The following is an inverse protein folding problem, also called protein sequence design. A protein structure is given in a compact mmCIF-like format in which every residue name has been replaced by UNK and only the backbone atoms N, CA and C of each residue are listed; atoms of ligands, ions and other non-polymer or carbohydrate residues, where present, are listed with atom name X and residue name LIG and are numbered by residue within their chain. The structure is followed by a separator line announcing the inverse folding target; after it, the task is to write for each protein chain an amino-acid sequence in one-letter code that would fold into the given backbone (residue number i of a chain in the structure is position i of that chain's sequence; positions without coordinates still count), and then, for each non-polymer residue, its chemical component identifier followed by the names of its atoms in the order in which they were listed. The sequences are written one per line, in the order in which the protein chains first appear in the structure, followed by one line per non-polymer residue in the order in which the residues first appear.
data_IF_268496020802
#
_entry.id   IF_268496020802
#
_cell.length_a   1.000
_cell.length_b   1.000
_cell.length_c   1.000
_cell.angle_alpha   90.00
_cell.angle_beta   90.00
_cell.angle_gamma   90.00
#
_symmetry.space_group_name_H-M   'P 1'
#
loop_
_entity.id
_entity.type
_entity.pdbx_description
1 polymer ?
#
# COMPACT_ATOMS: atom_id res chain seq x y z
N UNK A 1 -13.64 -9.12 -13.57
CA UNK A 1 -13.04 -9.47 -12.05
C UNK A 1 -13.75 -10.75 -11.86
N UNK A 2 -13.18 -11.44 -11.56
CA UNK A 2 -13.54 -12.95 -11.01
C UNK A 2 -14.39 -12.68 -9.65
N UNK A 3 -15.73 -13.39 -9.21
CA UNK A 3 -15.88 -13.18 -8.35
C UNK A 3 -14.75 -14.12 -6.92
N UNK A 4 -14.51 -14.89 -7.45
CA UNK A 4 -13.82 -15.63 -6.05
C UNK A 4 -12.38 -14.58 -5.91
N UNK A 5 -11.86 -13.62 -6.86
CA UNK A 5 -11.01 -12.70 -6.57
C UNK A 5 -11.54 -11.20 -5.65
N UNK A 6 -12.49 -10.96 -5.82
CA UNK A 6 -13.17 -9.84 -5.36
C UNK A 6 -13.67 -10.82 -3.97
N UNK A 7 -13.97 -12.42 -3.44
CA UNK A 7 -14.20 -12.41 -1.99
C UNK A 7 -13.18 -12.71 -1.37
N UNK A 8 -11.86 -12.86 -2.04
CA UNK A 8 -10.21 -13.04 -1.31
C UNK A 8 -10.46 -11.38 -0.71
N UNK A 9 -10.21 -10.05 -1.76
CA UNK A 9 -9.95 -9.06 -1.07
C UNK A 9 -11.01 -8.59 -0.26
N UNK A 10 -12.33 -8.68 -0.22
CA UNK A 10 -13.24 -8.77 0.94
C UNK A 10 -12.75 -9.45 2.05
N UNK A 11 -11.88 -10.64 2.22
CA UNK A 11 -12.18 -11.17 3.19
C UNK A 11 -10.90 -10.25 3.84
N UNK A 12 -9.93 -9.99 3.09
CA UNK A 12 -8.64 -9.72 3.62
C UNK A 12 -9.07 -8.41 4.53
N UNK A 13 -9.82 -7.69 3.70
CA UNK A 13 -10.75 -6.14 4.89
C UNK A 13 -11.08 -6.16 5.57
N UNK A 14 -12.39 -7.05 5.43
CA UNK A 14 -12.59 -8.12 7.13
C UNK A 14 -11.72 -8.29 8.33
N UNK A 15 -10.83 -8.94 7.74
CA UNK A 15 -9.80 -9.33 8.78
C UNK A 15 -9.15 -8.04 9.30
N UNK A 16 -8.72 -7.21 8.34
CA UNK A 16 -8.24 -6.19 9.33
C UNK A 16 -9.18 -5.30 10.10
N UNK A 17 -10.51 -4.88 9.46
CA UNK A 17 -11.10 -4.14 10.01
C UNK A 17 -11.36 -4.88 11.87
N UNK A 18 -11.44 -5.87 12.03
CA UNK A 18 -11.98 -7.07 12.99
C UNK A 18 -10.45 -6.72 14.09
N UNK A 19 -8.97 -6.75 13.64
CA UNK A 19 -7.83 -6.48 13.80
C UNK A 19 -8.03 -4.89 14.36
N UNK A 20 -8.34 -3.84 14.00
CA UNK A 20 -8.09 -2.53 14.16
C UNK A 20 -9.26 -2.59 15.60
N UNK A 21 -10.44 -3.10 15.71
CA UNK A 21 -11.63 -3.03 16.58
C UNK A 21 -10.65 -3.62 17.59
N UNK A 22 -10.18 -4.97 17.42
CA UNK A 22 -9.42 -5.90 18.77
C UNK A 22 -8.54 -5.24 19.65
N UNK A 23 -7.55 -4.20 18.78
CA UNK A 23 -6.16 -3.81 19.60
C UNK A 23 -7.21 -2.42 20.22
N UNK A 24 -8.30 -1.50 19.41
CA UNK A 24 -8.69 -0.63 20.51
C UNK A 24 -9.10 -1.02 21.12
N UNK A 25 -10.42 -2.13 21.23
CA UNK A 25 -10.41 -2.74 22.41
C UNK A 25 -9.74 -3.68 23.51
N UNK A 26 -8.89 -3.81 23.49
CA UNK A 26 -7.78 -4.05 24.05
C UNK A 26 -7.05 -3.02 24.84
N UNK A 27 -6.76 -1.97 23.80
CA UNK A 27 -6.08 -0.78 24.86
C UNK A 27 -7.10 -0.09 26.01
N UNK A 28 -8.60 -0.44 25.42
CA UNK A 28 -9.68 0.28 26.76
C UNK A 28 -9.79 -0.68 27.78
N UNK A 29 -9.84 -2.25 27.61
CA UNK A 29 -9.56 -2.73 28.74
C UNK A 29 -8.61 -2.67 29.32
N UNK A 30 -7.55 -2.64 29.17
CA UNK A 30 -6.18 -2.22 30.24
C UNK A 30 -6.47 -0.95 30.46
N UNK A 31 -7.41 -0.13 30.68
CA UNK A 31 -7.71 1.55 30.90
C UNK A 31 -7.05 2.53 30.39
N UNK A 32 -6.31 1.93 28.95
CA UNK A 32 -5.18 2.89 28.28
C UNK A 32 -5.99 3.60 27.41
N UNK A 33 -7.09 4.39 27.53
CA UNK A 33 -7.84 5.33 26.37
C UNK A 33 -7.39 5.99 25.63
N UNK A 34 -5.94 6.81 25.97
CA UNK A 34 -5.33 7.59 25.19
C UNK A 34 -4.66 6.88 24.06
N UNK A 35 -4.20 5.66 24.40
CA UNK A 35 -3.65 4.45 23.20
C UNK A 35 -4.47 4.36 22.42
N UNK A 36 -5.86 4.05 22.93
CA UNK A 36 -6.50 3.50 22.00
C UNK A 36 -7.45 4.28 21.25
N UNK A 37 -7.33 6.17 21.68
CA UNK A 37 -7.21 7.19 20.40
C UNK A 37 -6.38 7.51 19.96
N UNK A 38 -4.70 6.61 20.21
CA UNK A 38 -3.98 7.36 19.03
C UNK A 38 -4.07 5.95 18.08
N UNK A 39 -4.13 5.09 18.43
CA UNK A 39 -4.22 3.79 17.46
C UNK A 39 -5.50 4.28 16.35
N UNK A 40 -7.10 4.66 16.85
CA UNK A 40 -7.82 4.87 16.15
C UNK A 40 -7.60 5.77 14.82
N UNK A 41 -6.90 6.71 15.44
CA UNK A 41 -6.66 8.31 14.75
C UNK A 41 -5.63 7.61 13.40
N UNK A 42 -4.50 6.67 13.69
CA UNK A 42 -3.74 6.14 13.03
C UNK A 42 -4.17 5.46 11.37
N UNK A 43 -5.04 4.52 12.66
CA UNK A 43 -6.27 3.23 11.08
C UNK A 43 -7.05 4.62 10.59
N UNK A 44 -7.54 4.91 11.06
CA UNK A 44 -8.80 6.12 10.33
C UNK A 44 -7.85 6.91 9.27
N UNK A 45 -6.55 7.13 9.30
CA UNK A 45 -5.71 7.83 8.41
C UNK A 45 -5.31 7.09 7.47
N UNK A 46 -5.12 5.47 8.01
CA UNK A 46 -4.90 4.81 7.05
C UNK A 46 -6.27 4.64 5.99
N UNK A 47 -7.68 4.29 6.67
CA UNK A 47 -8.40 4.34 5.67
C UNK A 47 -8.79 5.40 4.78
N UNK A 48 -8.33 6.53 5.25
CA UNK A 48 -8.62 7.71 4.74
C UNK A 48 -7.43 7.70 3.04
N UNK A 49 -6.49 7.17 3.26
CA UNK A 49 -5.44 7.17 2.05
C UNK A 49 -5.83 6.02 0.99
N UNK A 50 -6.53 4.93 1.82
CA UNK A 50 -7.36 3.72 1.04
C UNK A 50 -8.65 5.13 0.05
N UNK A 51 -9.00 5.08 0.83
CA UNK A 51 -10.23 6.16 0.23
C UNK A 51 -9.76 7.25 -0.55
N UNK A 52 -8.68 7.44 -0.85
CA UNK A 52 -8.25 8.56 -1.58
C UNK A 52 -8.04 8.23 -3.01
N UNK A 53 -7.35 7.14 -2.91
CA UNK A 53 -6.54 6.34 -4.24
C UNK A 53 -7.56 5.32 -4.98
N UNK A 54 -8.29 4.92 -4.09
CA UNK A 54 -9.58 4.39 -4.81
C UNK A 54 -10.63 5.06 -5.29
N UNK A 55 -10.77 5.96 -5.38
CA UNK A 55 -11.99 7.29 -5.60
C UNK A 55 -10.99 8.11 -7.10
N UNK A 56 -9.65 8.22 -6.75
CA UNK A 56 -9.11 8.71 -7.99
C UNK A 56 -8.68 7.79 -8.88
N UNK A 57 -8.37 6.47 -8.85
CA UNK A 57 -7.90 5.46 -9.64
C UNK A 57 -9.06 5.31 -10.61
N UNK A 58 -8.82 4.46 -11.96
CA UNK A 58 -9.42 3.39 -12.46
C UNK A 58 -9.87 2.17 -11.74
N UNK A 59 -10.85 2.04 -11.68
CA UNK A 59 -11.35 0.60 -10.93
C UNK A 59 -10.03 -0.59 -10.95
N UNK A 60 -9.62 -0.72 -12.14
CA UNK A 60 -8.54 -2.04 -12.38
C UNK A 60 -7.78 -1.48 -11.90
N UNK A 61 -7.02 -0.78 -11.72
CA UNK A 61 -5.95 0.03 -10.86
C UNK A 61 -5.82 -0.13 -9.24
N UNK A 62 -7.07 0.44 -8.87
CA UNK A 62 -7.90 -0.04 -7.75
C UNK A 62 -7.72 -0.92 -7.08
N UNK A 63 -8.24 -1.92 -7.66
CA UNK A 63 -7.98 -3.67 -7.55
C UNK A 63 -6.45 -4.11 -7.71
N UNK A 64 -5.80 -3.54 -8.62
CA UNK A 64 -4.58 -4.27 -8.61
C UNK A 64 -3.56 -3.60 -7.40
N UNK A 65 -3.57 -2.19 -6.96
CA UNK A 65 -2.96 -1.89 -6.08
C UNK A 65 -3.71 -2.26 -4.99
N UNK A 66 -4.79 -3.03 -4.81
CA UNK A 66 -5.22 -3.29 -3.34
C UNK A 66 -4.45 -4.76 -3.28
N UNK A 67 -4.54 -5.44 -4.52
CA UNK A 67 -3.95 -6.85 -4.27
C UNK A 67 -2.01 -6.67 -3.77
N UNK A 68 -1.59 -5.70 -4.40
CA UNK A 68 -0.11 -5.69 -4.17
C UNK A 68 -0.07 -5.39 -3.07
N UNK A 69 -0.64 -4.54 -1.67
CA UNK A 69 -0.53 -4.26 -0.70
C UNK A 69 -0.85 -5.04 0.18
N UNK A 70 -1.88 -6.10 -0.12
CA UNK A 70 -2.07 -7.55 0.83
C UNK A 70 -1.08 -8.30 0.35
N UNK A 71 -0.03 -8.57 -0.75
CA UNK A 71 0.62 -9.44 -1.09
C UNK A 71 1.79 -9.00 -0.32
N UNK A 72 2.08 -7.29 -0.29
CA UNK A 72 3.13 -6.66 0.44
C UNK A 72 3.47 -6.77 1.58
N UNK A 73 2.01 -6.53 2.37
CA UNK A 73 1.84 -7.03 4.04
C UNK A 73 2.85 -8.74 4.31
N UNK A 74 1.74 -9.43 3.39
CA UNK A 74 2.07 -10.83 3.87
C UNK A 74 3.50 -11.08 3.69
N UNK A 75 4.68 -10.60 3.23
CA UNK A 75 5.87 -10.40 2.84
C UNK A 75 6.40 -9.50 3.70
N UNK A 76 5.74 -9.23 4.90
CA UNK A 76 6.27 -8.58 5.93
C UNK A 76 7.03 -6.80 5.19
N UNK A 77 6.41 -6.57 4.37
CA UNK A 77 6.57 -5.26 4.06
C UNK A 77 5.48 -4.26 4.23
N UNK A 78 5.59 -3.16 4.41
CA UNK A 78 4.85 -1.86 4.61
C UNK A 78 4.52 -1.26 3.62
N UNK A 79 3.79 -1.40 2.41
CA UNK A 79 3.47 -0.79 1.30
C UNK A 79 2.46 0.28 1.24
N UNK A 80 2.95 2.08 1.33
CA UNK A 80 2.71 2.68 1.27
C UNK A 80 2.40 3.45 0.08
N UNK A 81 1.48 4.06 -0.36
CA UNK A 81 0.85 4.99 -1.73
C UNK A 81 1.10 6.19 -1.12
N UNK A 82 2.31 7.27 -1.87
CA UNK A 82 3.02 8.33 -2.03
C UNK A 82 1.84 9.22 -2.74
N UNK A 83 2.15 10.48 -2.21
CA UNK A 83 1.76 11.87 -3.35
C UNK A 83 1.71 11.18 -4.91
N UNK A 84 0.46 11.24 -5.03
CA UNK A 84 0.51 10.50 -6.73
C UNK A 84 -0.48 11.51 -7.59
N UNK A 85 0.47 11.81 -8.46
CA UNK A 85 0.23 12.88 -9.63
C UNK A 85 -0.68 12.23 -10.89
N UNK A 86 -1.67 11.75 -10.94
CA UNK A 86 -2.04 10.14 -11.76
C UNK A 86 -3.21 11.52 -12.67
N UNK A 87 -2.53 11.14 -13.85
CA UNK A 87 -3.63 11.42 -15.36
C UNK A 87 -4.79 10.59 -15.45
N UNK A 88 -5.85 10.52 -15.07
CA UNK A 88 -6.86 8.98 -15.40
C UNK A 88 -6.90 8.06 -16.38
N UNK A 89 -6.83 9.48 -18.23
CA UNK A 89 -6.75 9.18 -19.08
C UNK A 89 -5.49 8.38 -19.40
N UNK A 90 -4.64 7.75 -18.96
CA UNK A 90 -3.50 7.18 -19.26
C UNK A 90 -3.60 5.76 -18.64
N UNK A 91 -2.64 4.92 -19.37
CA UNK A 91 -2.32 3.37 -18.73
C UNK A 91 -1.85 3.37 -16.89
N UNK A 92 -2.50 3.47 -16.38
CA UNK A 92 -2.01 3.20 -14.57
C UNK A 92 -1.93 1.66 -14.52
N UNK A 93 -2.51 0.96 -15.14
CA UNK A 93 -2.31 -0.64 -14.59
C UNK A 93 -0.92 -0.89 -15.23
N UNK A 94 -0.83 -0.81 -16.42
CA UNK A 94 0.72 -1.34 -16.72
C UNK A 94 2.00 -0.82 -15.85
N UNK A 95 1.67 0.33 -15.39
CA UNK A 95 2.98 1.24 -14.41
C UNK A 95 2.72 0.25 -13.20
N UNK A 96 1.61 0.03 -12.29
CA UNK A 96 1.48 -0.41 -11.61
C UNK A 96 2.30 -2.10 -11.64
N UNK A 97 1.62 -2.70 -12.81
CA UNK A 97 2.20 -4.12 -13.16
C UNK A 97 3.85 -3.89 -12.79
N UNK A 98 4.36 -2.85 -13.60
CA UNK A 98 5.64 -2.74 -13.25
C UNK A 98 6.45 -2.53 -12.24
N UNK A 99 5.57 -2.20 -11.49
CA UNK A 99 5.54 -1.33 -10.10
C UNK A 99 6.13 -2.81 -9.33
N UNK A 100 5.01 -3.20 -9.62
CA UNK A 100 4.32 -5.29 -8.60
C UNK A 100 5.89 -5.80 -9.12
N UNK A 101 6.57 -5.87 -10.35
CA UNK A 101 7.45 -7.04 -10.77
C UNK A 101 8.34 -6.68 -10.02
N UNK A 102 8.99 -5.14 -10.04
CA UNK A 102 9.74 -4.74 -9.39
C UNK A 102 9.85 -4.62 -7.50
N UNK A 103 8.98 -4.66 -6.93
CA UNK A 103 8.56 -4.84 -5.81
C UNK A 103 8.80 -6.54 -5.51
N UNK A 104 8.40 -6.78 -6.09
CA UNK A 104 8.69 -9.06 -6.16
C UNK A 104 10.22 -9.07 -6.46
N UNK A 105 11.08 -8.49 -6.99
CA UNK A 105 12.27 -8.44 -6.81
C UNK A 105 13.26 -7.75 -5.95
N UNK A 106 12.30 -7.04 -4.72
CA UNK A 106 12.95 -6.43 -3.79
C UNK A 106 13.51 -7.21 -2.83
N UNK A 107 14.96 -7.51 -2.62
CA UNK A 107 14.97 -8.34 -0.95
C UNK A 107 15.06 -7.51 0.39
N UNK A 108 14.07 -8.26 0.82
CA UNK A 108 13.45 -7.74 1.80
C UNK A 108 14.06 -8.54 2.69
N UNK A 109 15.58 -7.62 3.92
CA UNK A 109 16.02 -7.98 4.87
C UNK A 109 15.48 -9.62 6.03
N UNK A 110 16.15 -10.47 6.17
CA UNK A 110 15.66 -11.54 6.93
C UNK A 110 15.52 -10.94 8.48
N UNK A 111 16.07 -9.78 8.92
CA UNK A 111 15.89 -9.66 10.55
C UNK A 111 15.65 -8.02 9.98
N UNK A 112 14.88 -7.50 10.38
CA UNK A 112 13.60 -6.38 10.63
C UNK A 112 14.27 -5.86 11.95
N UNK A 113 14.52 -4.85 12.35
CA UNK A 113 14.84 -4.20 13.77
C UNK A 113 13.46 -3.80 14.43
N UNK A 114 12.62 -4.15 14.63
CA UNK A 114 10.92 -4.00 15.17
C UNK A 114 10.23 -3.51 14.67
N UNK A 115 10.06 -2.59 12.67
CA UNK A 115 9.46 -1.79 12.33
C UNK A 115 9.40 -2.76 10.89
N UNK A 116 8.30 -2.66 10.85
CA UNK A 116 7.92 -3.10 9.46
C UNK A 116 8.99 -2.70 8.53
N UNK A 117 9.14 -3.43 7.22
CA UNK A 117 10.26 -2.79 6.02
C UNK A 117 9.44 -1.90 5.38
N UNK A 118 9.35 -0.54 5.35
CA UNK A 118 8.27 0.46 4.61
C UNK A 118 9.28 0.40 3.36
N UNK A 119 8.29 0.20 2.40
CA UNK A 119 8.25 0.92 1.01
C UNK A 119 7.22 1.93 0.56
N UNK A 120 7.32 2.67 -0.03
CA UNK A 120 6.83 4.28 -0.56
C UNK A 120 6.63 3.92 -2.10
N UNK A 121 5.78 3.53 -2.42
CA UNK A 121 5.48 3.77 -4.08
C UNK A 121 4.90 5.06 -4.62
N UNK A 122 5.22 5.61 -5.40
CA UNK A 122 4.35 6.94 -6.19
C UNK A 122 4.80 6.75 -7.25
N UNK A 123 2.92 6.94 -7.85
CA UNK A 123 2.84 7.40 -9.28
C UNK A 123 2.74 8.55 -10.18
N UNK A 124 3.84 8.95 -11.14
CA UNK A 124 4.02 10.15 -11.37
C UNK A 124 3.13 9.77 -13.18
N UNK A 125 2.44 10.34 -13.87
CA UNK A 125 2.31 11.37 -15.25
C UNK A 125 2.97 12.07 -15.42
N UNK A 126 3.92 11.91 -16.93
CA UNK A 126 4.00 12.93 -17.50
C UNK A 126 3.85 12.96 -18.86
N UNK A 127 4.11 14.42 -19.78
CA UNK A 127 3.12 14.29 -21.24
C UNK A 127 3.95 13.08 -21.92
N UNK A 128 4.68 12.19 -21.80
CA UNK A 128 4.87 11.28 -23.03
C UNK A 128 5.13 10.14 -22.46
N UNK A 129 4.64 9.73 -20.96
CA UNK A 129 4.40 8.64 -20.40
C UNK A 129 3.95 8.43 -18.83
N UNK A 130 3.87 7.62 -17.70
CA UNK A 130 3.52 6.94 -16.90
C UNK A 130 5.43 6.84 -16.00
N UNK A 131 5.45 6.92 -14.91
CA UNK A 131 6.51 6.50 -14.36
C UNK A 131 5.96 5.46 -12.70
N UNK A 132 6.30 5.09 -12.93
CA UNK A 132 6.53 4.52 -10.71
C UNK A 132 7.71 4.76 -10.01
N UNK A 133 7.85 5.29 -9.13
CA UNK A 133 8.73 5.41 -7.68
C UNK A 133 8.70 4.48 -6.76
N UNK A 134 9.70 3.95 -6.49
CA UNK A 134 9.53 2.84 -5.72
C UNK A 134 10.74 3.53 -4.45
N UNK A 135 10.48 3.35 -3.46
CA UNK A 135 11.46 4.07 -2.43
C UNK A 135 11.63 3.03 -0.84
N UNK A 136 12.75 2.51 -0.53
CA UNK A 136 12.63 1.81 0.79
C UNK A 136 14.41 2.07 1.39
N UNK A 137 14.24 1.63 2.56
CA UNK A 137 15.23 1.83 3.11
C UNK A 137 16.59 0.90 2.91
N UNK A 138 17.44 1.01 2.37
CA UNK A 138 18.79 0.06 2.25
C UNK A 138 19.72 0.43 3.00
N UNK A 139 20.58 -1.01 2.68
CA UNK A 139 21.84 -1.02 3.54
C UNK A 139 22.83 0.24 3.71
N UNK A 140 22.77 0.83 2.72
CA UNK A 140 23.79 2.15 2.43
C UNK A 140 22.88 3.67 2.42
N UNK A 141 21.27 3.35 3.00
CA UNK A 141 20.66 4.90 2.86
C UNK A 141 19.20 4.25 2.37
N UNK A 142 18.54 5.58 1.39
CA UNK A 142 17.35 5.02 0.70
C UNK A 142 17.77 4.33 -0.32
N UNK A 143 17.18 3.41 -0.62
CA UNK A 143 17.36 2.77 -2.23
C UNK A 143 15.84 3.61 -2.89
N UNK A 144 16.01 3.80 -4.16
CA UNK A 144 15.09 4.61 -4.85
C UNK A 144 15.45 3.72 -6.19
N UNK A 145 14.30 3.25 -6.96
CA UNK A 145 13.71 2.61 -8.15
C UNK A 145 12.96 3.71 -9.12
N UNK A 146 13.67 4.03 -10.31
CA UNK A 146 12.49 4.48 -11.23
C UNK A 146 12.43 3.92 -11.91
N UNK A 147 11.22 3.14 -12.58
CA UNK A 147 10.76 3.16 -13.89
C UNK A 147 9.71 3.43 -15.00
N UNK A 148 10.06 4.18 -15.82
CA UNK A 148 9.73 4.89 -16.80
C UNK A 148 8.94 3.87 -17.99
N UNK A 149 7.51 4.25 -17.94
CA UNK A 149 6.73 3.55 -18.65
C UNK A 149 6.84 4.20 -20.15
N UNK A 150 7.29 4.25 -21.03
CA UNK A 150 7.19 4.98 -22.15
C UNK A 150 5.75 4.63 -23.28
N UNK A 151 5.14 5.57 -23.57
CA UNK A 151 4.13 4.93 -25.03
C UNK A 151 4.65 4.67 -26.34
#
# INVERSE_FOLDING_TARGET
MDYQRAVLLLRHQRHDYANHLQVIKGYLEINMPEKALEYLNGASRELQEVSSWFNSLPEEAAVLLTEMQIWAHQQGILLTIGKNEIDNGRPVAETIMAAWEALRNLKVPDSLPEEKFEVVLHLVTFPDGNACIIEWPDVLGQGRREIVIKR
#
